data_IF_395367615513
#
_entry.id   IF_395367615513
#
_cell.length_a   1.000
_cell.length_b   1.000
_cell.length_c   1.000
_cell.angle_alpha   90.00
_cell.angle_beta   90.00
_cell.angle_gamma   90.00
#
_symmetry.space_group_name_H-M   'P 1'
#
loop_
_entity.id
_entity.type
_entity.pdbx_description
1 polymer ?
#
# COMPACT_ATOMS: atom_id res chain seq x y z
N UNK A 1 11.90 17.49 15.35
CA UNK A 1 11.04 17.09 16.08
C UNK A 1 9.95 17.49 15.38
N UNK A 2 9.74 18.83 15.35
CA UNK A 2 8.65 19.41 14.72
C UNK A 2 8.33 18.87 13.04
N UNK A 3 9.17 18.22 12.83
CA UNK A 3 8.74 17.59 10.88
C UNK A 3 7.94 16.08 11.48
N UNK A 4 8.09 15.33 12.96
CA UNK A 4 7.38 14.49 12.83
C UNK A 4 6.17 14.90 13.44
N UNK A 5 5.41 16.04 14.16
CA UNK A 5 4.52 16.39 14.91
C UNK A 5 4.89 15.74 16.72
N UNK A 6 6.12 15.32 16.73
CA UNK A 6 6.06 14.79 18.01
C UNK A 6 6.73 15.58 18.98
N UNK A 7 6.41 15.73 20.67
CA UNK A 7 7.48 16.41 21.72
C UNK A 7 8.51 15.46 21.69
N UNK A 8 9.59 16.17 22.11
CA UNK A 8 10.79 15.65 22.47
C UNK A 8 10.89 14.30 23.47
N UNK A 9 10.10 14.31 24.32
CA UNK A 9 10.39 13.41 24.79
C UNK A 9 10.19 12.29 25.01
N UNK A 10 8.52 12.14 23.41
CA UNK A 10 7.97 11.15 23.17
C UNK A 10 8.58 9.85 21.93
N UNK A 11 9.59 11.45 21.66
CA UNK A 11 10.51 10.76 20.24
C UNK A 11 11.44 10.28 21.08
N UNK A 12 12.07 10.81 21.62
CA UNK A 12 13.02 9.80 23.06
C UNK A 12 12.87 8.13 23.11
N UNK A 13 11.49 8.21 23.68
CA UNK A 13 10.56 7.57 24.38
C UNK A 13 10.65 6.28 22.86
N UNK A 14 10.30 6.59 21.76
CA UNK A 14 9.70 5.85 20.71
C UNK A 14 11.30 5.35 20.12
N UNK A 15 12.66 5.97 19.87
CA UNK A 15 13.71 6.08 19.66
C UNK A 15 14.22 4.88 20.99
N UNK A 16 13.85 4.45 22.10
CA UNK A 16 13.92 3.77 23.07
C UNK A 16 13.73 2.18 22.82
N UNK A 17 12.30 2.62 22.46
CA UNK A 17 12.00 1.44 22.30
C UNK A 17 12.11 0.39 21.09
N UNK A 18 12.69 1.19 19.77
CA UNK A 18 13.01 0.91 18.32
C UNK A 18 14.46 -0.05 18.88
N UNK A 19 15.18 0.90 19.70
CA UNK A 19 16.43 -0.17 20.26
C UNK A 19 16.53 -1.18 20.92
N UNK A 20 15.76 -1.04 21.99
CA UNK A 20 15.06 -2.22 22.62
C UNK A 20 14.56 -3.39 21.74
N UNK A 21 13.66 -3.15 20.85
CA UNK A 21 13.36 -3.62 20.08
C UNK A 21 14.40 -4.54 18.88
N UNK A 22 15.60 -4.32 19.15
CA UNK A 22 16.31 -4.35 18.24
C UNK A 22 16.72 -4.00 17.15
N UNK A 23 15.41 -2.65 16.58
CA UNK A 23 15.36 -2.60 14.88
C UNK A 23 16.08 -1.09 14.70
N UNK A 24 16.98 -0.43 15.51
CA UNK A 24 17.98 0.54 15.48
C UNK A 24 18.66 0.31 16.61
N UNK A 25 19.95 1.06 16.35
CA UNK A 25 21.22 0.50 17.03
C UNK A 25 21.94 2.00 17.02
N UNK A 26 22.32 2.77 18.14
CA UNK A 26 23.12 4.33 18.07
C UNK A 26 24.85 3.59 17.48
N UNK A 27 24.73 4.92 16.67
CA UNK A 27 26.18 4.67 16.14
C UNK A 27 27.48 4.92 16.50
N UNK A 28 26.89 5.37 17.71
CA UNK A 28 28.04 5.84 19.05
C UNK A 28 27.21 6.64 20.73
N UNK A 29 28.32 6.58 21.47
CA UNK A 29 27.29 6.62 22.91
C UNK A 29 27.59 8.17 23.12
N UNK A 30 28.50 8.80 22.13
CA UNK A 30 28.77 10.36 22.04
C UNK A 30 26.95 11.46 21.41
N UNK A 31 26.58 12.49 22.26
CA UNK A 31 26.16 13.07 21.68
C UNK A 31 26.61 14.50 20.68
N UNK A 32 25.69 14.75 19.90
CA UNK A 32 24.42 14.21 20.00
C UNK A 32 24.52 12.44 18.89
N UNK A 33 23.49 12.05 19.47
CA UNK A 33 23.67 10.61 19.26
C UNK A 33 22.99 10.10 17.86
N UNK A 34 23.93 9.60 16.67
CA UNK A 34 23.20 9.40 15.78
C UNK A 34 22.60 7.98 15.43
N UNK A 35 21.11 7.35 14.59
CA UNK A 35 20.81 5.87 14.71
C UNK A 35 20.93 5.44 13.29
N UNK A 36 21.01 4.10 13.51
CA UNK A 36 21.03 3.24 11.53
C UNK A 36 20.25 2.32 12.39
N UNK A 37 19.35 2.05 10.99
CA UNK A 37 17.64 0.78 11.10
C UNK A 37 18.49 -0.14 10.85
N UNK A 38 18.39 -1.34 11.33
CA UNK A 38 18.51 -2.68 10.64
C UNK A 38 17.42 -2.83 9.86
N UNK A 39 17.98 -4.38 8.98
CA UNK A 39 17.09 -4.50 8.36
C UNK A 39 15.86 -5.56 9.34
N UNK A 40 14.77 -5.82 9.23
CA UNK A 40 13.40 -6.28 9.49
C UNK A 40 13.36 -7.51 9.06
N UNK A 41 14.28 -8.38 9.36
CA UNK A 41 13.67 -9.82 9.04
C UNK A 41 13.06 -10.55 9.55
N UNK A 42 11.47 -10.19 10.60
CA UNK A 42 10.62 -10.80 11.50
C UNK A 42 9.91 -11.56 10.95
N UNK A 43 9.39 -13.21 10.74
CA UNK A 43 8.43 -13.72 10.62
C UNK A 43 8.00 -14.23 11.90
N UNK A 44 6.16 -13.78 11.52
CA UNK A 44 5.29 -14.39 12.46
C UNK A 44 4.55 -15.79 12.08
N UNK A 45 4.50 -16.59 12.23
CA UNK A 45 3.49 -17.80 12.42
C UNK A 45 2.29 -17.20 13.31
N UNK A 46 1.53 -17.52 12.21
CA UNK A 46 0.14 -17.12 12.98
C UNK A 46 -0.09 -18.57 14.16
N UNK A 47 -1.08 -18.39 14.86
CA UNK A 47 -1.12 -19.24 16.04
C UNK A 47 -2.12 -20.68 15.17
N UNK A 48 -2.44 -20.41 14.50
CA UNK A 48 -3.61 -21.43 13.79
C UNK A 48 -2.48 -22.51 12.82
N UNK A 49 -1.50 -22.16 12.57
CA UNK A 49 -0.74 -23.69 12.13
C UNK A 49 -1.13 -23.33 10.09
N UNK A 50 0.11 -22.28 9.51
CA UNK A 50 0.22 -22.53 8.47
C UNK A 50 0.93 -21.42 7.55
N UNK A 51 0.15 -19.99 7.93
CA UNK A 51 0.57 -19.24 7.29
C UNK A 51 1.52 -17.96 7.64
N UNK A 52 3.02 -18.29 7.42
CA UNK A 52 4.05 -17.27 7.81
C UNK A 52 4.21 -16.24 7.38
N UNK A 53 4.24 -15.04 7.94
CA UNK A 53 3.98 -13.83 7.72
C UNK A 53 5.47 -13.26 7.86
N UNK A 54 6.41 -12.25 6.73
CA UNK A 54 7.00 -11.48 6.96
C UNK A 54 6.62 -10.53 7.12
N UNK A 55 7.11 -9.41 8.32
CA UNK A 55 6.73 -8.29 8.76
C UNK A 55 7.84 -7.82 7.78
N UNK A 56 7.46 -6.65 6.99
CA UNK A 56 7.82 -6.19 6.12
C UNK A 56 7.65 -4.47 6.25
N UNK A 57 8.90 -3.56 5.91
CA UNK A 57 8.85 -2.20 5.84
C UNK A 57 7.57 -1.89 5.16
N UNK A 58 7.08 -2.13 4.43
CA UNK A 58 5.46 -2.11 3.18
C UNK A 58 4.29 -2.18 4.62
N UNK A 59 4.00 -3.66 5.13
CA UNK A 59 3.82 -3.88 6.35
C UNK A 59 3.43 -3.18 7.34
N UNK A 60 4.60 -2.41 7.71
CA UNK A 60 4.79 -2.09 9.21
C UNK A 60 4.12 -0.24 8.99
N UNK A 61 4.03 -0.01 8.15
CA UNK A 61 3.82 1.44 6.96
C UNK A 61 1.90 1.44 6.75
N UNK A 62 1.73 0.25 6.21
CA UNK A 62 0.51 0.19 5.95
C UNK A 62 -0.22 0.17 7.72
N UNK A 63 0.32 -0.58 8.43
CA UNK A 63 -0.39 -1.03 9.95
C UNK A 63 -0.08 0.84 10.83
N UNK A 64 0.58 1.39 10.25
CA UNK A 64 1.00 2.52 11.15
C UNK A 64 -0.37 3.82 10.88
N UNK A 65 -0.66 3.37 9.44
CA UNK A 65 -1.26 4.21 8.55
C UNK A 65 -2.82 4.21 9.30
N UNK A 66 -3.24 3.29 10.08
CA UNK A 66 -3.97 2.94 10.47
C UNK A 66 -4.90 4.38 12.12
N UNK A 67 -3.77 5.57 12.05
CA UNK A 67 -3.80 6.80 13.01
C UNK A 67 -4.64 7.73 12.19
N UNK A 68 -4.44 6.93 10.76
CA UNK A 68 -4.68 8.36 10.02
C UNK A 68 -5.49 7.85 9.09
N UNK A 69 -6.10 6.45 8.41
CA UNK A 69 -6.23 6.15 7.56
C UNK A 69 -7.71 5.39 8.17
N UNK A 70 -9.05 5.50 8.46
CA UNK A 70 -10.05 4.86 9.01
C UNK A 70 -10.74 3.45 8.45
N UNK A 71 -10.39 3.36 7.07
CA UNK A 71 -10.62 2.37 6.31
C UNK A 71 -9.61 1.49 6.69
N UNK A 72 -8.34 1.76 6.58
CA UNK A 72 -7.16 0.73 7.35
C UNK A 72 -7.23 0.38 8.72
N UNK A 73 -7.46 1.26 9.96
CA UNK A 73 -8.10 1.20 10.89
C UNK A 73 -9.43 -0.14 11.13
N UNK A 74 -10.28 0.25 10.43
CA UNK A 74 -11.75 -1.08 10.30
C UNK A 74 -11.46 -1.95 9.91
N UNK A 75 -10.64 -1.94 8.36
CA UNK A 75 -9.97 -3.20 8.22
C UNK A 75 -9.15 -4.20 8.90
N UNK A 76 -8.44 -3.41 9.95
CA UNK A 76 -7.79 -4.16 10.83
C UNK A 76 -8.29 -4.73 12.18
N UNK A 77 -8.87 -4.07 12.27
CA UNK A 77 -10.29 -4.07 13.76
C UNK A 77 -10.94 -5.54 13.37
N UNK A 78 -11.93 -5.61 12.03
CA UNK A 78 -12.03 -6.96 11.41
C UNK A 78 -11.71 -7.86 11.05
N UNK A 79 -9.99 -7.53 10.48
CA UNK A 79 -9.30 -8.94 9.86
C UNK A 79 -8.22 -9.08 10.40
N UNK A 80 -7.92 -8.16 11.21
CA UNK A 80 -6.32 -8.24 11.93
C UNK A 80 -5.13 -8.14 11.27
N UNK A 81 -4.38 -8.07 11.59
CA UNK A 81 -2.76 -7.65 10.94
C UNK A 81 -2.60 -8.77 9.81
N UNK A 82 -3.04 -9.73 10.48
CA UNK A 82 -2.61 -11.11 9.37
C UNK A 82 -3.85 -10.92 7.88
N UNK A 83 -4.92 -10.65 7.89
CA UNK A 83 -5.62 -10.09 7.01
C UNK A 83 -5.09 -8.23 6.21
N UNK A 84 -4.97 -7.96 6.65
CA UNK A 84 -4.36 -6.78 6.43
C UNK A 84 -2.98 -6.94 5.45
N UNK A 85 -2.23 -7.99 5.83
CA UNK A 85 -1.22 -8.26 5.01
C UNK A 85 -1.42 -9.03 3.62
N UNK A 86 -2.07 -9.99 3.77
CA UNK A 86 -3.12 -10.73 2.69
C UNK A 86 -3.26 -9.33 1.97
N UNK A 87 -4.76 -8.46 2.01
CA UNK A 87 -4.66 -7.19 1.23
C UNK A 87 -3.79 -6.66 1.19
N UNK A 88 -2.87 -6.78 1.88
CA UNK A 88 -1.53 -5.88 1.39
C UNK A 88 -0.89 -6.49 -0.46
N UNK A 89 -0.79 -8.16 -0.49
CA UNK A 89 -0.59 -8.60 -1.17
C UNK A 89 -1.26 -8.87 -2.67
N UNK A 90 -2.77 -8.83 -2.29
CA UNK A 90 -3.42 -7.96 -3.28
C UNK A 90 -3.92 -6.97 -3.69
N UNK A 91 -2.90 -5.64 -3.68
CA UNK A 91 -3.09 -4.62 -3.60
C UNK A 91 -1.86 -4.04 -4.38
N UNK A 92 -0.77 -4.81 -4.16
CA UNK A 92 0.78 -5.38 -5.15
C UNK A 92 0.35 -5.62 -6.55
N UNK A 93 -0.32 -6.70 -6.32
CA UNK A 93 -1.01 -7.60 -7.68
C UNK A 93 -2.47 -6.81 -8.53
N UNK A 94 -2.89 -6.20 -7.91
CA UNK A 94 -3.70 -5.28 -8.18
C UNK A 94 -2.76 -4.01 -9.18
N UNK A 95 -2.28 -3.52 -8.33
CA UNK A 95 -1.47 -2.02 -9.13
C UNK A 95 -0.42 -2.80 -10.41
N UNK A 96 -0.30 -3.68 -10.45
CA UNK A 96 0.38 -4.49 -11.65
C UNK A 96 -0.19 -5.02 -12.50
N UNK A 97 -1.69 -5.00 -12.32
CA UNK A 97 -2.94 -5.46 -12.96
C UNK A 97 -2.76 -7.17 -12.74
N UNK A 98 -2.38 -7.50 -12.10
CA UNK A 98 -3.03 -9.00 -12.37
C UNK A 98 -4.01 -9.20 -11.51
N UNK A 99 -4.38 -8.90 -10.59
CA UNK A 99 -5.88 -9.31 -10.15
C UNK A 99 -6.74 -7.70 -10.37
N UNK A 100 -8.36 -8.43 -9.58
CA UNK A 100 -8.98 -7.15 -9.60
C UNK A 100 -10.19 -7.40 -8.13
N UNK A 101 -9.97 -6.19 -7.41
CA UNK A 101 -11.19 -6.36 -6.17
C UNK A 101 -12.19 -7.23 -6.25
N UNK A 102 -12.65 -8.28 -7.45
CA UNK A 102 -13.63 -8.80 -7.27
C UNK A 102 -13.02 -10.45 -7.20
N UNK A 103 -11.58 -10.46 -7.53
CA UNK A 103 -11.21 -11.48 -7.07
C UNK A 103 -10.79 -11.92 -5.71
N UNK A 104 -10.04 -10.89 -5.23
CA UNK A 104 -10.27 -10.75 -3.83
C UNK A 104 -11.36 -10.64 -2.99
N UNK A 105 -12.23 -10.21 -3.03
CA UNK A 105 -13.15 -10.54 -2.08
C UNK A 105 -13.91 -12.19 -2.54
N UNK A 106 -13.63 -12.82 -3.39
CA UNK A 106 -13.66 -14.12 -3.64
C UNK A 106 -13.03 -15.09 -2.86
N UNK A 107 -11.91 -14.08 -2.96
CA UNK A 107 -10.57 -15.27 -2.10
C UNK A 107 -10.81 -15.43 -0.85
N UNK A 108 -11.03 -14.07 -0.09
CA UNK A 108 -11.11 -13.45 0.95
C UNK A 108 -12.03 -13.61 2.19
N UNK A 109 -13.34 -13.86 0.86
CA UNK A 109 -14.71 -14.16 1.39
C UNK A 109 -15.16 -12.91 2.26
N UNK A 110 -15.12 -11.77 1.10
CA UNK A 110 -14.91 -10.55 1.68
C UNK A 110 -16.37 -10.09 0.84
N UNK A 111 -16.87 -8.17 1.25
CA UNK A 111 -18.26 -8.37 0.54
C UNK A 111 -16.79 -7.49 -0.89
N UNK A 112 -17.14 -7.15 -1.80
CA UNK A 112 -17.01 -5.81 -3.04
C UNK A 112 -16.62 -5.33 -2.90
N UNK A 113 -17.44 -4.50 -1.95
CA UNK A 113 -16.82 -2.87 -1.96
C UNK A 113 -16.01 -2.99 -0.75
N UNK A 114 -15.91 -3.87 0.22
CA UNK A 114 -14.89 -3.66 1.71
C UNK A 114 -13.50 -4.12 0.91
N UNK A 115 -13.23 -5.28 -0.05
CA UNK A 115 -12.41 -5.35 -1.07
C UNK A 115 -11.84 -4.06 -1.60
N UNK A 116 -12.93 -3.04 -2.68
CA UNK A 116 -12.36 -2.08 -3.52
C UNK A 116 -11.90 -1.01 -2.43
N UNK A 117 -12.70 -0.60 -1.18
CA UNK A 117 -12.15 0.05 -0.34
C UNK A 117 -10.43 -0.25 0.08
N UNK A 118 -10.43 -1.43 0.76
CA UNK A 118 -8.96 -1.72 1.79
C UNK A 118 -8.01 -1.38 0.70
N UNK A 119 -8.02 -1.73 -0.78
CA UNK A 119 -7.04 -1.57 -2.03
C UNK A 119 -6.99 -0.24 -2.40
N UNK A 120 -7.95 0.49 -2.30
CA UNK A 120 -8.03 1.86 -2.81
C UNK A 120 -7.16 2.78 -1.29
N UNK A 121 -7.30 2.18 -0.08
CA UNK A 121 -6.28 2.45 1.28
C UNK A 121 -5.14 2.82 1.15
N UNK A 122 -4.63 1.03 0.67
CA UNK A 122 -3.42 0.24 0.60
C UNK A 122 -2.47 1.13 -0.76
N UNK A 123 -3.42 2.11 -1.88
CA UNK A 123 -2.62 2.05 -3.11
C UNK A 123 -1.60 2.78 -2.68
N UNK A 124 -1.67 3.58 -1.93
CA UNK A 124 -0.41 5.25 -1.20
C UNK A 124 0.68 4.70 -0.78
N UNK A 125 0.42 3.11 -0.12
CA UNK A 125 1.72 2.29 0.43
C UNK A 125 2.52 1.62 -0.58
N UNK A 126 1.52 0.96 -1.10
CA UNK A 126 2.03 0.49 -2.61
C UNK A 126 2.87 1.16 -3.34
N UNK A 127 2.62 2.84 -3.87
CA UNK A 127 2.89 3.24 -4.80
C UNK A 127 4.72 4.28 -4.08
N UNK A 128 4.39 3.80 -3.00
CA UNK A 128 5.64 4.49 -1.98
C UNK A 128 7.11 3.66 -2.03
N UNK A 129 6.54 2.02 -2.04
CA UNK A 129 7.71 1.12 -2.06
C UNK A 129 8.02 0.10 -2.86
N UNK A 130 6.98 0.32 -3.75
CA UNK A 130 6.86 -0.56 -5.44
C UNK A 130 7.05 0.42 -6.47
N UNK A 131 8.08 0.11 -7.27
CA UNK A 131 8.40 1.09 -8.31
C UNK A 131 7.04 0.13 -9.07
N UNK A 132 5.91 1.08 -9.02
CA UNK A 132 4.53 0.53 -9.88
C UNK A 132 4.55 1.75 -11.12
N UNK A 133 4.78 1.29 -12.05
CA UNK A 133 4.24 2.33 -13.27
C UNK A 133 2.95 2.65 -12.89
N UNK A 134 2.28 3.90 -13.02
CA UNK A 134 1.16 3.99 -13.38
C UNK A 134 0.86 3.52 -14.31
N UNK A 135 0.29 2.83 -15.06
CA UNK A 135 -0.40 2.61 -16.29
C UNK A 135 -1.52 3.46 -16.21
N UNK A 136 -1.77 4.80 -16.39
CA UNK A 136 -2.28 5.48 -16.69
C UNK A 136 -1.89 5.69 -18.26
N UNK A 137 -2.89 5.36 -19.23
CA UNK A 137 -3.03 5.73 -20.44
C UNK A 137 -3.97 6.96 -19.97
N UNK A 138 -2.65 7.74 -20.32
CA UNK A 138 -3.38 9.79 -20.69
C UNK A 138 -4.57 9.62 -21.37
N UNK A 139 -5.74 10.15 -21.11
CA UNK A 139 -6.75 10.75 -21.39
C UNK A 139 -6.86 10.79 -22.57
N UNK A 140 -5.18 11.69 -22.94
CA UNK A 140 -4.59 12.58 -23.99
C UNK A 140 -3.92 11.76 -25.37
N UNK A 141 -4.19 10.36 -25.23
CA UNK A 141 -4.55 9.78 -26.32
C UNK A 141 -5.13 9.49 -27.32
N UNK A 142 -6.88 9.81 -26.79
CA UNK A 142 -7.80 9.87 -27.90
C UNK A 142 -7.98 11.09 -28.97
N UNK A 143 -7.42 11.95 -28.98
CA UNK A 143 -7.44 12.99 -30.02
C UNK A 143 -7.17 12.02 -31.24
N UNK A 144 -8.02 11.70 -31.96
CA UNK A 144 -7.66 11.11 -33.73
C UNK A 144 -8.73 10.49 -33.82
N UNK A 145 -10.15 10.41 -33.75
CA UNK A 145 -11.10 10.44 -34.26
C UNK A 145 -11.68 11.42 -35.32
N UNK A 146 -10.84 11.89 -36.47
CA UNK A 146 -11.11 12.28 -37.23
C UNK A 146 -12.51 12.61 -37.83
N UNK A 147 -13.10 13.87 -38.40
CA UNK A 147 -13.94 13.59 -39.00
C UNK A 147 -13.90 14.02 -40.56
N UNK A 148 -14.55 12.40 -40.80
CA UNK A 148 -14.47 12.02 -42.30
C UNK A 148 -16.39 11.88 -42.32
N UNK A 149 -16.81 12.97 -42.87
CA UNK A 149 -18.05 13.43 -43.15
C UNK A 149 -18.16 14.10 -45.02
N UNK A 150 -17.22 13.13 -45.40
CA UNK A 150 -17.96 13.47 -47.18
C UNK A 150 -19.13 12.80 -47.65
N UNK A 151 -19.64 13.34 -47.96
CA UNK A 151 -21.26 13.13 -48.73
C UNK A 151 -20.69 13.61 -49.89
N UNK A 152 -20.18 12.98 -50.34
CA UNK A 152 -20.15 13.40 -51.93
C UNK A 152 -20.83 12.38 -52.85
N UNK A 153 -22.22 12.43 -53.32
CA UNK A 153 -22.70 11.79 -54.26
C UNK A 153 -23.50 12.74 -55.19
N UNK A 154 -22.34 13.06 -56.26
CA UNK A 154 -23.21 13.28 -57.68
C UNK A 154 -23.23 12.66 -58.44
N UNK A 155 -24.10 11.89 -59.14
CA UNK A 155 -24.43 10.85 -59.79
C UNK A 155 -24.34 10.35 -61.18
N UNK A 156 -24.23 8.83 -61.54
CA UNK A 156 -25.13 9.17 -62.90
C UNK A 156 -25.14 8.21 -63.37
N UNK A 157 -26.13 7.39 -64.53
CA UNK A 157 -26.45 6.51 -65.22
C UNK A 157 -26.77 5.20 -65.02
N UNK A 158 -28.43 5.05 -65.78
CA UNK A 158 -28.76 4.67 -66.94
C UNK A 158 -29.66 5.42 -67.41
#
# INVERSE_FOLDING_TARGET
>A
MDALDLAQGTAYSYVNRLVDAGVIEATTDEQPRTYVARDIDLTITAADDDREYTITPTLIDAVGRRRTDDDIDTYIDRHGIAGLATALTYAVARERGEVTHRLMAQDLDVSPLAAEIILQALRPVVHEYFDIEESGASVAAIEGVDEDVDRDVAGDTV
#
